data_IF_298208506990
#
_entry.id   IF_298208506990
#
_cell.length_a   1.000
_cell.length_b   1.000
_cell.length_c   1.000
_cell.angle_alpha   90.00
_cell.angle_beta   90.00
_cell.angle_gamma   90.00
#
_symmetry.space_group_name_H-M   'P 1'
#
loop_
_entity.id
_entity.type
_entity.pdbx_description
1 polymer ?
#
# COMPACT_ATOMS: atom_id res chain seq x y z
N UNK A 1 36.13 6.47 70.03
CA UNK A 1 36.49 5.05 68.81
C UNK A 1 35.93 3.51 69.74
N UNK A 2 35.56 2.99 69.46
CA UNK A 2 35.16 2.51 68.01
C UNK A 2 34.06 2.45 67.01
N UNK A 3 34.00 2.71 65.65
CA UNK A 3 33.30 2.27 65.29
C UNK A 3 33.22 1.77 63.63
N UNK A 4 32.40 0.98 63.80
CA UNK A 4 32.26 -0.72 62.32
C UNK A 4 32.70 -0.37 61.26
N UNK A 5 33.49 -1.13 60.43
CA UNK A 5 33.63 -1.48 58.98
C UNK A 5 32.30 -1.60 58.18
N UNK A 6 32.74 -0.87 56.73
CA UNK A 6 31.60 -1.45 55.67
C UNK A 6 32.33 -0.98 54.08
N UNK A 7 32.71 -2.28 54.01
CA UNK A 7 33.37 -2.23 52.43
C UNK A 7 32.41 -1.84 51.44
N UNK A 8 32.60 -1.01 50.37
CA UNK A 8 31.51 -1.41 48.83
C UNK A 8 32.88 -1.49 48.04
N UNK A 9 32.92 -2.68 46.74
CA UNK A 9 33.27 -1.95 45.19
C UNK A 9 34.32 -3.10 44.66
N UNK A 10 33.92 -4.44 44.77
CA UNK A 10 34.14 -5.62 44.26
C UNK A 10 33.58 -6.30 42.73
N UNK A 11 32.19 -5.96 43.13
CA UNK A 11 31.72 -6.54 42.14
C UNK A 11 31.24 -6.00 40.17
N UNK A 12 31.70 -4.49 40.67
CA UNK A 12 31.75 -3.83 39.35
C UNK A 12 32.82 -4.01 38.18
N UNK A 13 33.77 -4.49 38.72
CA UNK A 13 34.95 -4.88 37.76
C UNK A 13 35.28 -6.07 37.24
N UNK A 14 34.30 -6.95 38.29
CA UNK A 14 34.61 -8.38 37.63
C UNK A 14 33.20 -8.45 36.34
N UNK A 15 32.71 -7.65 35.99
CA UNK A 15 31.34 -7.94 35.24
C UNK A 15 31.87 -7.17 33.60
N UNK A 16 33.21 -6.27 33.61
CA UNK A 16 33.96 -5.96 32.47
C UNK A 16 34.93 -6.61 31.77
N UNK A 17 35.32 -7.08 32.44
CA UNK A 17 36.54 -8.41 31.78
C UNK A 17 35.90 -9.54 31.05
N UNK A 18 34.67 -10.49 32.00
CA UNK A 18 33.95 -11.14 31.32
C UNK A 18 33.05 -10.49 29.94
N UNK A 19 32.49 -9.66 30.02
CA UNK A 19 32.50 -9.10 28.53
C UNK A 19 33.62 -9.00 27.64
N UNK A 20 34.76 -8.69 27.60
CA UNK A 20 35.75 -8.38 27.18
C UNK A 20 36.40 -9.68 26.33
N UNK A 21 36.39 -10.83 27.32
CA UNK A 21 36.74 -12.19 26.64
C UNK A 21 35.73 -12.80 25.90
N UNK A 22 34.33 -12.29 26.10
CA UNK A 22 33.47 -12.86 25.22
C UNK A 22 33.27 -12.54 23.98
N UNK A 23 33.74 -10.63 23.56
CA UNK A 23 33.86 -10.16 22.63
C UNK A 23 34.58 -10.55 21.62
N UNK A 24 35.91 -11.07 22.11
CA UNK A 24 37.37 -11.95 21.84
C UNK A 24 37.32 -12.81 21.54
N UNK A 25 36.87 -14.38 22.09
CA UNK A 25 36.42 -14.90 21.79
C UNK A 25 35.51 -14.93 20.53
N UNK A 26 34.35 -14.75 20.65
CA UNK A 26 33.45 -14.33 19.01
C UNK A 26 34.02 -13.75 17.91
N UNK A 27 35.60 -12.94 18.48
CA UNK A 27 36.02 -12.33 17.10
C UNK A 27 36.61 -13.42 16.67
N UNK A 28 37.52 -14.51 17.10
CA UNK A 28 38.58 -15.11 17.47
C UNK A 28 38.13 -16.13 16.67
N UNK A 29 36.44 -16.68 16.80
CA UNK A 29 35.81 -18.04 16.15
C UNK A 29 35.39 -17.28 14.94
N UNK A 30 35.21 -15.67 14.42
CA UNK A 30 34.74 -15.06 12.84
C UNK A 30 35.86 -15.33 11.82
N UNK A 31 37.04 -15.62 12.76
CA UNK A 31 38.40 -15.58 11.60
C UNK A 31 38.09 -16.93 11.06
N UNK A 32 37.87 -18.22 11.61
CA UNK A 32 38.31 -19.27 11.47
C UNK A 32 37.21 -19.88 10.03
N UNK A 33 36.28 -19.20 10.38
CA UNK A 33 35.08 -19.76 9.39
C UNK A 33 35.27 -18.87 8.03
N UNK A 34 36.82 -18.32 7.71
CA UNK A 34 37.05 -17.59 6.40
C UNK A 34 37.57 -18.48 5.48
N UNK A 35 37.48 -20.15 5.64
CA UNK A 35 38.78 -20.84 4.54
C UNK A 35 37.49 -21.47 3.76
N UNK A 36 37.12 -20.82 2.68
CA UNK A 36 36.75 -21.36 1.85
C UNK A 36 37.86 -21.27 0.39
N UNK A 37 38.61 -21.91 0.43
CA UNK A 37 39.72 -22.30 -0.65
C UNK A 37 39.19 -21.29 -2.24
N UNK A 38 39.78 -20.95 -2.64
CA UNK A 38 40.13 -20.86 -4.16
C UNK A 38 40.26 -21.86 -4.80
N UNK A 39 38.90 -22.41 -5.37
CA UNK A 39 38.90 -23.55 -6.51
C UNK A 39 38.82 -22.40 -7.49
N UNK A 40 39.70 -21.94 -8.34
CA UNK A 40 39.46 -21.19 -9.51
C UNK A 40 39.08 -22.11 -10.38
N UNK A 41 37.67 -22.40 -11.06
CA UNK A 41 37.28 -22.54 -12.28
C UNK A 41 36.22 -20.84 -12.15
N UNK A 42 36.79 -19.88 -13.35
CA UNK A 42 36.09 -18.39 -13.68
C UNK A 42 34.46 -19.24 -14.09
N UNK A 43 33.81 -18.61 -13.50
CA UNK A 43 32.57 -18.96 -14.29
C UNK A 43 32.66 -17.64 -15.46
N UNK A 44 32.07 -18.16 -16.95
CA UNK A 44 32.26 -17.43 -17.43
C UNK A 44 31.36 -15.99 -17.38
N UNK A 45 31.74 -14.91 -17.57
CA UNK A 45 31.58 -13.42 -17.22
C UNK A 45 30.09 -13.03 -17.50
N UNK A 46 28.77 -14.17 -18.06
CA UNK A 46 27.57 -13.89 -18.18
C UNK A 46 26.23 -14.60 -17.43
N UNK A 47 26.85 -15.40 -16.17
CA UNK A 47 25.99 -15.69 -15.70
C UNK A 47 25.31 -15.02 -14.45
N UNK A 48 26.65 -13.96 -13.73
CA UNK A 48 26.44 -13.33 -12.85
C UNK A 48 25.31 -11.83 -12.27
N UNK A 49 25.20 -11.94 -14.08
CA UNK A 49 23.79 -11.24 -14.52
C UNK A 49 22.59 -10.85 -13.89
N UNK A 50 22.49 -12.41 -13.68
CA UNK A 50 20.77 -12.70 -13.62
C UNK A 50 20.05 -12.59 -12.28
N UNK A 51 21.36 -12.45 -11.31
CA UNK A 51 20.98 -13.07 -9.60
C UNK A 51 19.95 -11.69 -9.12
N UNK A 52 20.25 -10.42 -9.92
CA UNK A 52 19.76 -9.06 -9.01
C UNK A 52 18.62 -8.50 -9.45
N UNK A 53 17.84 -8.96 -10.58
CA UNK A 53 16.56 -8.29 -10.68
C UNK A 53 15.33 -9.14 -10.28
N UNK A 54 14.68 -8.62 -9.42
CA UNK A 54 13.38 -8.97 -8.87
C UNK A 54 12.65 -9.55 -9.46
N UNK A 55 11.67 -10.29 -9.46
CA UNK A 55 10.86 -11.02 -10.75
C UNK A 55 10.15 -9.93 -10.96
N UNK A 56 9.94 -9.44 -12.08
CA UNK A 56 9.23 -8.29 -12.78
C UNK A 56 7.54 -8.47 -12.59
N UNK A 57 7.20 -8.57 -11.77
CA UNK A 57 5.55 -8.92 -12.19
C UNK A 57 4.91 -8.40 -13.05
N UNK A 58 4.70 -9.59 -13.88
CA UNK A 58 4.32 -9.56 -15.16
C UNK A 58 2.84 -9.12 -15.26
N UNK A 59 2.52 -8.45 -15.41
CA UNK A 59 1.45 -7.40 -15.64
C UNK A 59 0.15 -7.91 -16.72
N UNK A 60 -0.52 -8.50 -16.06
CA UNK A 60 -2.13 -9.14 -17.18
C UNK A 60 -2.11 -8.20 -18.37
N UNK A 61 -2.77 -9.09 -19.15
CA UNK A 61 -3.32 -7.56 -20.75
C UNK A 61 -4.59 -6.66 -20.46
N UNK A 62 -4.53 -6.20 -20.73
CA UNK A 62 -6.19 -5.38 -20.32
C UNK A 62 -7.21 -5.86 -21.38
N UNK A 63 -8.55 -6.13 -20.48
CA UNK A 63 -9.30 -6.39 -21.02
C UNK A 63 -10.82 -5.54 -21.86
N UNK A 64 -11.19 -6.08 -22.56
CA UNK A 64 -12.03 -5.02 -23.57
C UNK A 64 -13.04 -4.21 -21.98
N UNK A 65 -13.44 -3.16 -22.16
CA UNK A 65 -14.76 -2.55 -21.65
C UNK A 65 -15.87 -2.93 -21.85
N UNK A 66 -16.70 -3.16 -20.46
CA UNK A 66 -17.55 -4.28 -20.11
C UNK A 66 -18.61 -3.08 -20.50
N UNK A 67 -20.24 -3.51 -20.67
CA UNK A 67 -21.58 -2.20 -20.36
C UNK A 67 -21.22 -1.59 -19.24
N UNK A 68 -22.08 -0.70 -19.20
CA UNK A 68 -22.99 0.03 -17.83
C UNK A 68 -23.48 -0.73 -17.17
N UNK A 69 -22.87 -0.63 -15.91
CA UNK A 69 -23.93 -0.98 -15.06
C UNK A 69 -23.22 -0.71 -13.47
N UNK A 70 -23.94 -0.33 -12.26
CA UNK A 70 -23.54 -0.18 -11.35
C UNK A 70 -22.82 -0.44 -10.24
N UNK A 71 -21.81 -0.56 -9.75
CA UNK A 71 -21.57 -0.87 -8.49
C UNK A 71 -22.19 -1.32 -7.09
N UNK A 72 -21.79 -2.25 -6.44
CA UNK A 72 -22.53 -2.91 -5.67
C UNK A 72 -21.93 -2.84 -4.25
N UNK A 73 -20.63 -3.82 -4.65
CA UNK A 73 -19.58 -3.86 -3.52
C UNK A 73 -18.45 -3.81 -4.25
N UNK A 74 -17.24 -3.85 -3.44
CA UNK A 74 -15.74 -3.70 -3.79
C UNK A 74 -14.90 -4.21 -2.92
N UNK A 75 -14.67 -5.66 -3.02
CA UNK A 75 -13.54 -6.51 -2.31
C UNK A 75 -12.28 -6.48 -3.27
N UNK A 76 -11.38 -6.07 -2.26
CA UNK A 76 -9.90 -6.04 -2.33
C UNK A 76 -9.44 -7.06 -1.30
N UNK A 77 -9.33 -8.46 -1.56
CA UNK A 77 -8.72 -9.48 -1.19
C UNK A 77 -7.00 -8.94 -0.16
N UNK A 78 -6.15 -8.28 -0.85
CA UNK A 78 -4.63 -8.08 -0.28
C UNK A 78 -5.23 -7.47 1.26
N UNK A 79 -6.05 -6.72 1.33
CA UNK A 79 -5.97 -5.91 2.37
C UNK A 79 -7.38 -6.00 3.14
N UNK A 80 -8.16 -7.17 3.05
CA UNK A 80 -9.12 -8.36 3.58
C UNK A 80 -10.40 -7.17 3.25
N UNK A 81 -10.85 -6.58 2.53
CA UNK A 81 -11.74 -5.11 2.08
C UNK A 81 -13.15 -6.32 1.98
N UNK A 82 -13.83 -6.33 1.84
CA UNK A 82 -15.76 -6.66 1.25
C UNK A 82 -16.36 -5.40 1.86
N UNK A 83 -16.77 -4.33 1.07
CA UNK A 83 -17.43 -2.97 1.62
C UNK A 83 -18.31 -2.67 0.97
N UNK A 84 -19.31 -2.25 1.19
CA UNK A 84 -20.89 -1.50 0.01
C UNK A 84 -20.13 -0.61 -0.62
N UNK A 85 -20.84 -0.17 -1.68
CA UNK A 85 -20.29 1.01 -3.10
C UNK A 85 -21.68 2.02 -2.64
N UNK A 86 -22.02 2.90 -1.82
CA UNK A 86 -22.80 3.83 -2.14
C UNK A 86 -22.07 4.80 -3.16
N UNK A 87 -23.30 5.52 -4.05
CA UNK A 87 -23.40 6.78 -4.72
C UNK A 87 -23.28 7.87 -4.15
N UNK A 88 -22.22 9.01 -4.94
CA UNK A 88 -21.74 10.18 -4.19
C UNK A 88 -21.59 11.09 -5.35
N UNK A 89 -22.07 12.42 -4.93
CA UNK A 89 -21.99 13.52 -5.50
C UNK A 89 -20.53 14.19 -5.46
N UNK A 90 -20.17 15.34 -6.12
CA UNK A 90 -19.65 16.38 -5.42
C UNK A 90 -19.72 17.20 -4.58
N UNK A 91 -19.00 17.33 -3.73
CA UNK A 91 -19.14 18.08 -2.69
C UNK A 91 -19.09 20.09 -3.11
N UNK A 92 -19.49 21.60 -2.52
CA UNK A 92 -19.60 22.41 -2.63
C UNK A 92 -17.63 22.94 -3.47
N UNK A 93 -16.89 21.96 -3.02
CA UNK A 93 -15.06 22.59 -3.63
C UNK A 93 -15.13 21.49 -5.00
N UNK A 94 -16.18 21.25 -5.45
CA UNK A 94 -15.90 20.14 -6.28
C UNK A 94 -15.21 18.58 -6.00
N UNK A 95 -14.72 18.47 -5.16
CA UNK A 95 -14.17 16.98 -4.81
C UNK A 95 -15.46 16.17 -4.59
N UNK A 96 -15.09 15.02 -4.92
CA UNK A 96 -16.23 13.67 -4.13
C UNK A 96 -16.83 13.83 -3.30
N UNK A 97 -17.59 13.67 -3.35
CA UNK A 97 -18.23 14.08 -1.72
C UNK A 97 -17.83 12.71 -1.01
N UNK A 98 -17.11 12.16 0.70
CA UNK A 98 -16.71 10.86 0.87
C UNK A 98 -18.25 10.26 1.39
N UNK A 99 -18.43 9.34 1.95
CA UNK A 99 -19.40 8.21 2.66
C UNK A 99 -19.35 9.27 4.06
N UNK A 100 -20.32 9.03 4.89
CA UNK A 100 -20.73 9.64 6.15
C UNK A 100 -19.65 8.52 6.87
N UNK A 101 -19.08 9.73 7.43
CA UNK A 101 -18.26 9.42 9.03
C UNK A 101 -18.58 7.99 9.84
N UNK A 102 -20.08 7.77 10.35
CA UNK A 102 -20.35 6.60 10.96
C UNK A 102 -20.31 5.76 10.12
N UNK A 103 -20.34 5.69 8.90
CA UNK A 103 -20.20 4.43 8.09
C UNK A 103 -18.73 4.33 7.49
N UNK A 104 -18.13 4.12 8.64
CA UNK A 104 -16.33 3.94 8.15
C UNK A 104 -15.84 2.88 7.31
N UNK A 105 -16.84 1.96 6.95
CA UNK A 105 -16.64 0.19 6.40
C UNK A 105 -17.47 0.70 4.63
N UNK A 106 -17.77 1.68 4.82
CA UNK A 106 -18.41 2.05 2.96
C UNK A 106 -17.54 2.73 1.94
N UNK A 107 -17.69 2.45 0.93
CA UNK A 107 -16.74 3.12 -0.25
C UNK A 107 -18.01 4.18 -0.91
N UNK A 108 -17.56 5.32 -1.30
CA UNK A 108 -18.25 5.87 -2.03
C UNK A 108 -17.88 6.14 -4.03
N UNK A 109 -18.81 5.88 -4.64
CA UNK A 109 -18.63 6.08 -5.82
C UNK A 109 -19.00 7.27 -6.94
N UNK A 110 -18.48 7.97 -7.60
CA UNK A 110 -18.88 9.05 -7.93
C UNK A 110 -19.44 8.83 -8.91
N UNK A 111 -21.41 9.08 -8.96
CA UNK A 111 -22.41 8.27 -9.50
C UNK A 111 -22.43 9.06 -11.18
N UNK A 112 -21.67 10.35 -11.51
CA UNK A 112 -21.81 11.41 -12.39
C UNK A 112 -21.03 11.20 -13.58
N UNK A 113 -19.97 9.99 -12.72
CA UNK A 113 -19.16 9.56 -13.60
C UNK A 113 -19.33 8.26 -14.45
N UNK A 114 -17.80 7.61 -14.54
CA UNK A 114 -17.85 6.41 -15.39
C UNK A 114 -18.22 5.18 -14.49
N UNK A 115 -19.41 4.14 -14.86
CA UNK A 115 -19.69 3.41 -14.14
C UNK A 115 -18.18 2.07 -14.46
N UNK A 116 -18.03 1.08 -13.12
CA UNK A 116 -16.89 0.82 -13.19
C UNK A 116 -17.07 -0.82 -14.07
N UNK A 117 -15.52 -0.89 -15.54
CA UNK A 117 -15.95 -1.79 -16.14
C UNK A 117 -16.02 -0.94 -17.34
N UNK A 118 -16.57 0.11 -17.55
CA UNK A 118 -17.20 0.85 -18.95
C UNK A 118 -15.67 1.70 -18.87
N UNK A 119 -15.67 2.16 -20.33
CA UNK A 119 -14.23 2.71 -21.23
C UNK A 119 -14.21 4.15 -19.62
N UNK A 120 -13.21 4.63 -19.94
CA UNK A 120 -12.76 5.55 -18.95
C UNK A 120 -12.27 4.92 -17.35
N UNK A 121 -12.37 6.29 -16.60
CA UNK A 121 -12.06 6.28 -15.32
C UNK A 121 -13.09 6.19 -14.23
N UNK A 122 -13.32 4.89 -13.56
CA UNK A 122 -14.43 4.94 -12.80
C UNK A 122 -13.45 5.76 -11.38
N UNK A 123 -14.18 6.30 -10.15
CA UNK A 123 -13.74 7.23 -9.19
C UNK A 123 -14.70 6.42 -8.07
N UNK A 124 -13.52 6.01 -6.92
CA UNK A 124 -14.02 5.95 -5.41
C UNK A 124 -13.39 6.26 -4.41
N UNK A 125 -14.08 7.28 -3.56
CA UNK A 125 -13.44 7.27 -2.21
C UNK A 125 -13.82 6.65 -1.04
N UNK A 126 -12.69 6.47 0.43
CA UNK A 126 -13.66 5.87 1.09
C UNK A 126 -12.76 6.65 2.11
N UNK A 127 -12.75 6.63 3.79
CA UNK A 127 -11.80 7.07 4.64
C UNK A 127 -11.12 6.38 4.92
N UNK A 128 -9.55 6.70 5.43
CA UNK A 128 -7.93 6.19 6.02
C UNK A 128 -8.43 5.58 7.47
N UNK A 129 -9.39 6.18 7.92
CA UNK A 129 -9.82 6.47 9.31
C UNK A 129 -10.87 7.34 9.87
N UNK A 130 -11.17 7.09 11.04
CA UNK A 130 -12.39 7.93 11.48
C UNK A 130 -11.56 8.50 13.28
N UNK A 131 -12.15 9.24 13.61
CA UNK A 131 -11.19 9.69 15.12
C UNK A 131 -10.86 8.77 15.83
N UNK A 132 -11.84 7.67 15.90
CA UNK A 132 -11.42 6.43 16.81
C UNK A 132 -11.36 4.76 15.97
N UNK A 133 -10.95 5.05 14.89
CA UNK A 133 -10.40 4.00 14.30
C UNK A 133 -10.45 3.81 12.77
N UNK A 134 -9.65 3.21 12.62
CA UNK A 134 -8.86 2.62 11.03
C UNK A 134 -10.41 2.39 10.21
N UNK A 135 -10.77 2.79 8.82
CA UNK A 135 -11.83 3.02 7.74
C UNK A 135 -11.30 1.82 6.78
N UNK A 136 -12.21 1.92 5.88
CA UNK A 136 -11.85 0.99 4.47
C UNK A 136 -10.70 1.04 4.27
N UNK A 137 -10.69 1.89 4.21
CA UNK A 137 -8.99 2.73 2.96
C UNK A 137 -8.15 2.83 3.94
N UNK A 138 -8.06 2.31 4.95
CA UNK A 138 -7.01 2.61 6.24
C UNK A 138 -5.39 1.97 5.32
N UNK A 139 -5.89 0.59 4.49
CA UNK A 139 -4.59 0.19 4.62
C UNK A 139 -4.30 0.24 2.87
N UNK A 140 -5.01 1.52 2.15
CA UNK A 140 -4.73 1.36 0.90
C UNK A 140 -3.42 1.99 0.23
N UNK A 141 -2.17 2.76 1.05
CA UNK A 141 -1.29 3.26 0.65
C UNK A 141 -0.46 2.14 1.10
N UNK A 142 -0.60 0.63 0.86
CA UNK A 142 0.18 -0.99 1.17
C UNK A 142 0.08 -1.13 0.10
N UNK A 143 -1.00 -1.27 -0.88
CA UNK A 143 -1.11 -1.90 -2.09
C UNK A 143 -0.14 -1.62 -2.80
N UNK A 144 0.03 -2.92 -4.04
CA UNK A 144 1.03 -2.97 -4.82
C UNK A 144 0.32 -3.73 -6.06
N UNK A 145 1.22 -3.01 -7.30
CA UNK A 145 0.92 -3.24 -8.54
C UNK A 145 0.79 -5.19 -9.07
N UNK A 146 -0.16 -5.10 -9.46
CA UNK A 146 -0.38 -6.67 -9.76
C UNK A 146 -1.23 -7.32 -8.47
N UNK A 147 -1.47 -6.60 -7.38
CA UNK A 147 -2.70 -6.93 -6.99
C UNK A 147 -4.35 -6.34 -7.20
N UNK A 148 -5.11 -7.05 -6.93
CA UNK A 148 -6.70 -7.18 -7.40
C UNK A 148 -7.45 -6.55 -7.02
N UNK A 149 -8.32 -5.70 -7.63
CA UNK A 149 -9.51 -5.23 -6.84
C UNK A 149 -10.95 -5.75 -7.91
N UNK A 150 -11.91 -6.28 -7.38
CA UNK A 150 -13.29 -6.95 -7.82
C UNK A 150 -14.44 -5.71 -6.90
N UNK A 151 -14.93 -5.31 -8.33
CA UNK A 151 -16.06 -4.32 -8.17
C UNK A 151 -17.31 -5.41 -8.77
N UNK A 152 -17.98 -5.63 -7.97
CA UNK A 152 -19.69 -5.87 -8.04
C UNK A 152 -20.64 -5.62 -8.46
N UNK A 153 -21.59 -5.86 -9.47
CA UNK A 153 -21.98 -4.83 -10.00
C UNK A 153 -23.59 -5.43 -10.19
N UNK A 154 -24.51 -4.26 -10.48
CA UNK A 154 -26.24 -4.74 -10.57
C UNK A 154 -26.94 -5.39 -11.81
N UNK A 155 -25.56 -5.57 -12.82
CA UNK A 155 -25.81 -6.91 -13.95
C UNK A 155 -25.53 -7.91 -13.15
N UNK A 156 -25.24 -8.33 -12.58
CA UNK A 156 -24.93 -9.78 -11.86
C UNK A 156 -23.15 -10.00 -12.44
N UNK A 157 -22.55 -9.17 -13.22
CA UNK A 157 -21.46 -9.57 -13.07
C UNK A 157 -20.42 -9.42 -12.35
N UNK A 158 -18.96 -9.49 -12.12
CA UNK A 158 -17.74 -8.95 -11.57
C UNK A 158 -16.78 -8.20 -12.46
N UNK A 159 -16.15 -6.81 -12.03
CA UNK A 159 -15.26 -6.32 -13.01
C UNK A 159 -14.08 -6.81 -11.58
N UNK A 160 -13.18 -7.53 -12.56
CA UNK A 160 -11.60 -7.49 -11.82
C UNK A 160 -10.70 -6.55 -12.20
N UNK A 161 -10.18 -5.77 -11.82
CA UNK A 161 -8.77 -5.26 -12.24
C UNK A 161 -8.12 -5.20 -11.17
N UNK A 162 -6.59 -4.63 -12.33
CA UNK A 162 -5.60 -4.98 -11.72
C UNK A 162 -4.92 -3.84 -11.27
N UNK A 163 -3.79 -3.58 -10.15
CA UNK A 163 -3.32 -2.34 -9.39
C UNK A 163 -2.48 -2.16 -10.54
N UNK A 164 -2.17 -1.48 -11.14
CA UNK A 164 -0.90 -0.91 -11.99
C UNK A 164 -0.08 -0.15 -11.17
N UNK A 165 -0.46 1.18 -10.26
CA UNK A 165 0.18 2.07 -9.79
C UNK A 165 -0.41 2.32 -8.44
N UNK A 166 0.60 2.75 -7.48
CA UNK A 166 -0.43 3.73 -5.84
C UNK A 166 1.19 4.52 -6.00
N UNK A 167 0.45 6.16 -5.73
CA UNK A 167 0.92 7.32 -6.14
C UNK A 167 0.08 8.33 -4.82
N UNK A 168 1.05 9.26 -4.30
CA UNK A 168 0.92 9.92 -3.04
C UNK A 168 1.01 11.51 -3.41
N UNK A 169 -0.39 12.15 -3.54
CA UNK A 169 -0.39 13.32 -3.94
C UNK A 169 -0.11 14.26 -2.78
N UNK A 170 0.14 15.68 -2.39
CA UNK A 170 -0.06 16.35 -1.44
C UNK A 170 -0.82 17.21 -1.91
N UNK A 171 -1.39 17.61 -0.86
CA UNK A 171 -2.66 18.49 -1.01
C UNK A 171 -2.36 20.08 -1.97
N UNK A 172 -1.55 20.61 -1.71
CA UNK A 172 -0.69 21.88 -1.68
C UNK A 172 -0.64 22.14 -3.16
N UNK A 173 -0.21 21.03 -3.81
CA UNK A 173 0.10 20.65 -4.91
C UNK A 173 -1.04 20.26 -6.07
N UNK A 174 -2.20 19.71 -5.76
CA UNK A 174 -2.82 18.61 -6.14
C UNK A 174 -3.48 18.78 -8.12
N UNK A 175 -2.80 18.02 -8.38
CA UNK A 175 -3.08 18.05 -10.15
C UNK A 175 -4.23 16.91 -10.22
N UNK A 176 -5.80 17.65 -10.61
CA UNK A 176 -6.71 16.82 -10.61
C UNK A 176 -6.86 15.58 -11.88
N UNK A 177 -6.33 16.28 -12.87
CA UNK A 177 -6.34 15.32 -14.11
C UNK A 177 -4.59 14.56 -14.13
N UNK A 178 -3.91 14.50 -13.43
CA UNK A 178 -2.61 13.93 -13.35
C UNK A 178 -3.16 12.37 -12.45
N UNK A 179 -4.23 13.06 -11.12
CA UNK A 179 -4.39 12.27 -10.23
C UNK A 179 -5.42 11.39 -10.72
N UNK A 180 -6.24 11.82 -11.46
CA UNK A 180 -7.73 10.99 -11.86
C UNK A 180 -8.26 10.88 -13.40
N UNK A 181 -7.11 11.29 -14.25
CA UNK A 181 -7.29 11.58 -15.63
C UNK A 181 -7.39 10.22 -16.00
N UNK A 182 -7.83 9.28 -16.78
CA UNK A 182 -7.94 8.51 -17.84
C UNK A 182 -5.95 8.52 -17.92
N UNK A 183 -5.48 7.41 -17.91
CA UNK A 183 -4.14 6.86 -18.58
C UNK A 183 -3.82 6.78 -20.10
N UNK A 184 -4.76 5.52 -20.51
CA UNK A 184 -4.84 5.07 -21.73
C UNK A 184 -6.50 5.35 -22.33
N UNK A 185 -6.34 6.07 -23.16
CA UNK A 185 -7.60 6.03 -24.33
C UNK A 185 -8.43 5.18 -24.45
N UNK A 186 -9.72 4.91 -24.34
CA UNK A 186 -10.56 3.57 -24.44
C UNK A 186 -10.60 2.74 -23.40
N UNK A 187 -9.54 2.27 -22.38
CA UNK A 187 -9.35 1.58 -21.43
C UNK A 187 -10.26 1.80 -20.31
N UNK A 188 -10.63 0.54 -19.76
CA UNK A 188 -11.67 0.78 -18.83
C UNK A 188 -10.69 0.79 -17.21
N UNK A 189 -10.28 1.91 -16.56
CA UNK A 189 -9.73 2.38 -15.95
C UNK A 189 -10.39 2.73 -13.97
N UNK A 190 -9.94 2.35 -12.89
CA UNK A 190 -10.59 2.76 -12.10
C UNK A 190 -9.53 3.57 -10.54
N UNK A 191 -9.94 4.12 -10.66
CA UNK A 191 -8.95 5.20 -8.84
C UNK A 191 -9.76 4.65 -7.53
N UNK A 192 -8.90 4.32 -6.61
CA UNK A 192 -9.34 3.99 -5.28
C UNK A 192 -8.75 5.37 -4.33
N UNK A 193 -9.49 6.19 -3.94
CA UNK A 193 -8.80 7.62 -3.48
C UNK A 193 -8.78 7.67 -1.83
N UNK A 194 -8.05 7.81 -1.43
CA UNK A 194 -8.27 8.16 0.20
C UNK A 194 -7.09 9.34 0.89
N UNK A 195 -7.72 9.43 2.36
CA UNK A 195 -6.21 10.48 2.60
C UNK A 195 -4.93 9.95 3.17
N UNK A 196 -4.27 11.02 3.24
CA UNK A 196 -2.89 10.31 3.21
C UNK A 196 -1.68 11.37 4.03
N UNK A 197 -0.54 10.44 3.92
CA UNK A 197 0.91 11.85 4.50
C UNK A 197 0.02 11.69 6.29
N UNK A 198 1.07 13.06 6.69
CA UNK A 198 0.80 13.26 7.94
C UNK A 198 -0.80 14.05 8.48
N UNK A 199 -1.08 13.62 9.37
CA UNK A 199 -2.47 14.30 10.21
C UNK A 199 -1.75 15.29 10.09
N UNK A 200 -2.29 16.71 9.74
CA UNK A 200 -1.82 18.24 10.52
C UNK A 200 -3.17 18.51 11.33
N UNK A 201 -2.71 18.72 12.83
CA UNK A 201 -3.42 18.71 14.25
C UNK A 201 -4.25 20.21 14.18
N UNK A 202 -3.27 21.23 13.75
CA UNK A 202 -3.63 22.74 13.67
C UNK A 202 -4.66 22.71 12.26
N UNK A 203 -4.80 22.13 10.98
CA UNK A 203 -6.21 22.09 10.13
C UNK A 203 -7.58 21.23 10.45
N UNK A 204 -6.67 19.98 11.03
CA UNK A 204 -7.21 18.85 10.99
C UNK A 204 -7.47 18.21 10.01
N UNK A 205 -6.73 17.82 9.08
CA UNK A 205 -6.58 17.12 8.06
C UNK A 205 -5.29 16.75 7.71
N UNK A 206 -5.26 15.88 6.39
CA UNK A 206 -3.92 14.78 6.07
C UNK A 206 -3.23 16.20 5.47
N UNK A 207 -2.17 15.71 4.98
CA UNK A 207 -1.71 16.31 3.85
C UNK A 207 -1.14 15.76 2.51
N UNK A 208 -2.11 14.53 2.41
CA UNK A 208 -1.51 13.59 1.35
C UNK A 208 -3.30 13.12 0.76
N UNK A 209 -3.03 12.94 -0.39
CA UNK A 209 -3.96 11.81 -0.83
C UNK A 209 -3.13 10.92 -1.65
N UNK A 210 -3.94 9.62 -1.11
CA UNK A 210 -3.43 8.16 -1.65
C UNK A 210 -4.01 7.92 -2.88
N UNK A 211 -3.91 7.57 -4.17
CA UNK A 211 -4.37 7.36 -5.41
C UNK A 211 -4.05 6.03 -5.79
N UNK A 212 -4.94 5.12 -5.24
CA UNK A 212 -4.56 3.40 -6.18
C UNK A 212 -4.92 3.49 -8.04
N UNK A 213 -4.51 3.27 -8.43
CA UNK A 213 -5.00 2.98 -9.94
C UNK A 213 -4.75 1.52 -10.48
N UNK A 214 -6.05 1.32 -10.75
CA UNK A 214 -6.08 -0.25 -11.59
C UNK A 214 -6.71 -0.02 -13.08
N UNK A 215 -6.60 -1.21 -13.74
CA UNK A 215 -7.21 -1.41 -15.23
C UNK A 215 -8.03 -2.34 -15.37
N UNK A 216 -8.57 -2.71 -15.86
CA UNK A 216 -9.84 -3.74 -15.90
C UNK A 216 -9.41 -4.92 -16.72
N UNK A 217 -8.99 -6.29 -15.64
CA UNK A 217 -8.22 -7.41 -16.79
C UNK A 217 -9.16 -8.77 -16.67
N UNK A 218 -10.25 -8.96 -16.26
CA UNK A 218 -10.95 -9.75 -15.91
C UNK A 218 -12.44 -9.45 -15.95
N UNK A 219 -13.36 -10.59 -15.81
CA UNK A 219 -14.90 -10.49 -15.80
C UNK A 219 -14.77 -11.65 -14.94
N UNK A 220 -15.93 -11.96 -14.19
CA UNK A 220 -16.30 -12.85 -13.15
C UNK A 220 -18.55 -12.81 -13.33
N UNK A 221 -18.68 -13.79 -13.14
CA UNK A 221 -20.02 -13.81 -12.97
C UNK A 221 -20.58 -14.87 -11.63
#
# INVERSE_FOLDING_TARGET
MPDRERSPGVGRLLTGVAWALLLLGLWLWGREVTDVRLGMSAPATGDMAAVGRPPEVRMPPPLKPLGRARPQRVDIPSMGVRAPVVARGLDTQGAIDPPPYEQPGVVGWYAAGVQPGAAGTALFVGHVDTETRPAVFYQLSTMRPGQRIRVMRDDGTVAEFTVDDVAVFPRDHFDAQQAYGPRQSGRAELRLVTCGGTFDRARRTYTANVVVSAYLTGKGF
#
